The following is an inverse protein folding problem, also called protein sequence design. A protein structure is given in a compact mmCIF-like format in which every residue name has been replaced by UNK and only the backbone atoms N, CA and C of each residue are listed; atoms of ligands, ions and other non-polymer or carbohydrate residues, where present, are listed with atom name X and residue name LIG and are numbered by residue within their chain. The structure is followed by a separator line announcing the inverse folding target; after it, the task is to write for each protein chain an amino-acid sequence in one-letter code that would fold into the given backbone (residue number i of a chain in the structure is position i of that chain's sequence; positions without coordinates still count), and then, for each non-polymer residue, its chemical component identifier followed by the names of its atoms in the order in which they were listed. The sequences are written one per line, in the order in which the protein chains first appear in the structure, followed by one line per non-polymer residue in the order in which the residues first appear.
data_IF_464926007580
#
_entry.id   IF_464926007580
#
_cell.length_a   1.000
_cell.length_b   1.000
_cell.length_c   1.000
_cell.angle_alpha   90.00
_cell.angle_beta   90.00
_cell.angle_gamma   90.00
#
_symmetry.space_group_name_H-M   'P 1'
#
loop_
_entity.id
_entity.type
_entity.pdbx_description
1 polymer ?
#
# COMPACT_ATOMS: atom_id res chain seq x y z
N UNK A 1 -22.59 17.32 13.98
CA UNK A 1 -22.86 16.32 13.70
C UNK A 1 -23.31 16.11 12.16
N UNK A 2 -22.48 16.74 11.06
CA UNK A 2 -23.06 16.52 9.74
C UNK A 2 -23.66 14.65 10.16
N UNK A 3 -24.63 14.66 9.76
CA UNK A 3 -24.99 13.49 8.95
C UNK A 3 -24.41 13.17 7.61
N UNK A 4 -23.25 12.17 7.23
CA UNK A 4 -22.84 11.96 5.84
C UNK A 4 -24.36 11.18 5.02
N UNK A 5 -25.31 11.94 4.16
CA UNK A 5 -26.31 11.28 3.56
C UNK A 5 -25.26 10.36 2.29
N UNK A 6 -24.69 9.56 2.69
CA UNK A 6 -24.24 8.82 1.52
C UNK A 6 -25.58 8.07 1.00
N UNK A 7 -25.72 8.83 -0.22
CA UNK A 7 -26.78 8.43 -1.20
C UNK A 7 -26.26 7.83 -2.56
N UNK A 8 -25.18 7.50 -2.63
CA UNK A 8 -24.36 7.11 -3.98
C UNK A 8 -24.25 6.13 -3.90
N UNK A 9 -24.55 4.86 -4.57
CA UNK A 9 -24.22 3.63 -4.68
C UNK A 9 -22.74 3.00 -4.61
N UNK A 10 -22.15 3.91 -5.09
CA UNK A 10 -20.33 3.50 -5.34
C UNK A 10 -19.82 3.12 -3.87
N UNK A 11 -19.47 2.64 -3.08
CA UNK A 11 -18.67 2.00 -2.02
C UNK A 11 -17.25 1.07 -2.06
N UNK A 12 -16.66 1.06 -1.15
CA UNK A 12 -15.21 0.67 -1.05
C UNK A 12 -15.70 -0.54 0.35
N UNK A 13 -16.13 -1.70 0.13
CA UNK A 13 -16.00 -2.27 1.66
C UNK A 13 -14.81 -3.02 1.95
N UNK A 14 -14.55 -2.60 3.58
CA UNK A 14 -13.45 -2.94 3.79
C UNK A 14 -13.51 -4.19 4.79
N UNK A 15 -13.32 -5.20 4.85
CA UNK A 15 -13.27 -6.17 5.66
C UNK A 15 -11.78 -6.29 6.35
N UNK A 16 -12.05 -6.30 7.40
CA UNK A 16 -11.14 -6.10 8.87
C UNK A 16 -10.66 -7.45 9.44
N UNK A 17 -11.62 -8.18 9.09
CA UNK A 17 -11.14 -9.72 9.58
C UNK A 17 -10.02 -10.66 8.47
N UNK A 18 -10.80 -10.21 7.22
CA UNK A 18 -9.54 -10.81 6.31
C UNK A 18 -8.08 -10.23 6.30
N UNK A 19 -8.05 -8.52 6.41
CA UNK A 19 -6.98 -7.74 7.39
C UNK A 19 -6.23 -8.83 8.54
N UNK A 20 -6.64 -8.72 9.55
CA UNK A 20 -6.40 -9.85 10.74
C UNK A 20 -6.28 -11.06 10.25
N UNK A 21 -7.01 -11.92 9.63
CA UNK A 21 -6.68 -13.19 8.73
C UNK A 21 -5.01 -13.16 8.39
N UNK A 22 -4.80 -11.50 7.43
CA UNK A 22 -3.48 -12.13 6.71
C UNK A 22 -2.34 -11.73 7.32
N UNK A 23 -2.58 -10.82 8.22
CA UNK A 23 -2.10 -10.64 9.30
C UNK A 23 -1.21 -12.05 10.19
N UNK A 24 -2.08 -12.91 10.55
CA UNK A 24 -2.16 -14.12 11.35
C UNK A 24 -1.08 -15.23 10.27
N UNK A 25 -1.64 -14.92 8.99
CA UNK A 25 -0.34 -15.80 7.86
C UNK A 25 0.61 -15.42 8.08
N UNK A 26 1.06 -14.25 8.04
CA UNK A 26 2.07 -13.54 7.97
C UNK A 26 3.26 -13.80 8.72
N UNK A 27 2.18 -13.88 10.17
CA UNK A 27 3.14 -14.61 11.45
C UNK A 27 3.73 -15.43 11.96
N UNK A 28 2.81 -16.38 10.71
CA UNK A 28 3.08 -17.86 10.80
C UNK A 28 4.52 -18.20 10.03
N UNK A 29 4.42 -17.41 9.02
CA UNK A 29 6.14 -17.11 7.65
C UNK A 29 6.69 -16.70 8.04
N UNK A 30 6.93 -15.21 9.00
CA UNK A 30 8.13 -14.88 9.68
C UNK A 30 8.46 -14.86 10.46
N UNK A 31 7.21 -15.68 11.49
CA UNK A 31 7.87 -16.89 13.07
C UNK A 31 8.33 -15.47 13.96
N UNK A 32 9.55 -15.49 14.12
CA UNK A 32 10.26 -14.61 15.23
C UNK A 32 10.14 -13.55 15.57
N UNK A 33 10.17 -12.64 13.94
CA UNK A 33 10.38 -11.52 13.12
C UNK A 33 9.34 -10.60 14.15
N UNK A 34 9.44 -9.60 14.16
CA UNK A 34 8.47 -8.06 14.54
C UNK A 34 7.83 -8.28 12.89
N UNK A 35 6.63 -7.64 13.35
CA UNK A 35 5.93 -7.16 11.89
C UNK A 35 5.67 -5.56 12.32
N UNK A 36 6.34 -4.89 11.53
CA UNK A 36 6.04 -3.42 11.05
C UNK A 36 4.36 -3.35 9.94
N UNK A 37 3.44 -3.11 10.41
CA UNK A 37 2.58 -2.95 9.62
C UNK A 37 2.93 -1.36 8.68
N UNK A 38 2.57 -1.50 7.33
CA UNK A 38 3.02 -0.42 6.18
C UNK A 38 1.70 0.19 5.83
N UNK A 39 1.05 1.27 6.46
CA UNK A 39 -0.17 1.74 6.62
C UNK A 39 -0.08 2.95 5.87
N UNK A 40 1.53 3.39 5.13
CA UNK A 40 1.38 4.98 4.32
C UNK A 40 0.25 5.07 3.13
N UNK A 41 -0.42 5.92 2.70
CA UNK A 41 -1.29 6.12 1.70
C UNK A 41 -2.71 5.66 1.94
N UNK A 42 -3.46 6.03 3.27
CA UNK A 42 -4.28 5.93 3.73
C UNK A 42 -4.70 4.37 3.90
N UNK A 43 -3.46 3.54 4.41
CA UNK A 43 -3.56 2.14 4.03
C UNK A 43 -3.74 1.33 2.74
N UNK A 44 -2.85 1.87 1.61
CA UNK A 44 -3.24 1.63 0.44
C UNK A 44 -4.46 1.80 -0.12
N UNK A 45 -4.93 3.08 0.55
CA UNK A 45 -6.38 3.47 0.30
C UNK A 45 -7.62 2.38 0.90
N UNK A 46 -7.40 1.76 1.96
CA UNK A 46 -8.31 0.78 2.95
C UNK A 46 -8.34 1.87 3.87
N UNK A 47 -8.12 3.28 4.17
CA UNK A 47 -8.43 3.88 5.63
C UNK A 47 -7.10 3.51 6.53
N UNK A 48 -6.36 4.36 6.87
CA UNK A 48 -5.08 3.99 7.45
C UNK A 48 -5.99 4.06 8.90
N UNK A 49 -7.05 4.60 9.52
CA UNK A 49 -7.41 5.01 11.10
C UNK A 49 -8.08 3.82 11.58
N UNK A 50 -8.76 2.83 10.67
CA UNK A 50 -9.32 1.64 11.17
C UNK A 50 -8.47 0.76 10.67
N UNK A 51 -7.79 0.54 10.02
CA UNK A 51 -6.77 -0.21 9.77
C UNK A 51 -5.67 -0.54 10.86
N UNK A 52 -4.84 0.56 11.00
CA UNK A 52 -3.96 0.25 12.17
C UNK A 52 -4.78 0.50 13.98
N UNK A 53 -5.44 0.61 13.86
CA UNK A 53 -6.47 0.43 15.21
C UNK A 53 -6.74 -1.25 15.08
N UNK A 54 -7.19 -2.01 14.08
CA UNK A 54 -7.42 -2.64 13.95
C UNK A 54 -6.28 -4.13 14.38
N UNK A 55 -4.99 -3.50 13.32
CA UNK A 55 -3.70 -3.63 13.62
C UNK A 55 -3.17 -3.98 15.04
N UNK A 56 -3.67 -2.90 15.62
CA UNK A 56 -2.89 -2.50 17.33
C UNK A 56 -3.62 -3.56 17.88
N UNK A 57 -5.01 -3.50 18.00
CA UNK A 57 -5.78 -4.09 18.78
C UNK A 57 -5.41 -6.08 18.83
N UNK A 58 -4.85 -6.38 17.59
CA UNK A 58 -4.21 -7.77 16.93
C UNK A 58 -2.69 -7.59 17.43
N UNK A 59 -2.52 -6.66 18.13
CA UNK A 59 -0.88 -6.87 18.86
C UNK A 59 0.03 -6.57 18.12
N UNK A 60 0.24 -5.66 16.62
CA UNK A 60 1.15 -5.06 15.94
C UNK A 60 1.47 -4.12 16.91
N UNK A 61 2.42 -3.94 17.48
CA UNK A 61 3.47 -2.66 17.58
C UNK A 61 4.22 -1.53 16.87
N UNK A 62 4.76 -1.77 15.31
CA UNK A 62 5.41 -0.90 14.80
C UNK A 62 4.13 -1.16 13.64
N UNK A 63 4.20 0.27 12.93
CA UNK A 63 3.73 1.35 12.13
C UNK A 63 5.03 2.20 11.00
N UNK A 64 4.26 1.79 9.61
CA UNK A 64 5.25 2.79 8.93
C UNK A 64 4.25 3.52 8.03
N UNK A 65 4.18 5.15 8.06
CA UNK A 65 3.88 5.73 7.03
C UNK A 65 4.95 6.43 6.13
N UNK A 66 4.56 7.43 5.35
CA UNK A 66 5.34 8.17 4.40
C UNK A 66 5.78 9.70 4.75
N UNK A 67 4.95 10.43 5.74
CA UNK A 67 4.77 11.50 5.89
C UNK A 67 4.33 11.54 7.19
N UNK A 68 4.80 13.09 7.92
CA UNK A 68 4.57 13.45 9.47
C UNK A 68 2.91 13.43 9.39
N UNK A 69 2.20 14.36 8.62
CA UNK A 69 0.61 14.32 8.35
C UNK A 69 0.11 13.14 8.55
N UNK A 70 0.81 12.23 7.98
CA UNK A 70 0.01 10.33 8.07
C UNK A 70 0.20 9.60 9.58
N UNK A 71 1.17 10.17 10.17
CA UNK A 71 1.33 9.88 11.16
C UNK A 71 0.47 10.38 12.24
N UNK A 72 0.47 11.51 11.96
CA UNK A 72 -0.47 12.46 12.58
C UNK A 72 -1.42 12.07 12.96
N UNK A 73 -2.04 11.84 11.88
CA UNK A 73 -3.34 11.09 11.19
C UNK A 73 -3.57 9.80 12.66
N UNK A 74 -2.79 9.12 12.40
CA UNK A 74 -2.63 7.59 13.07
C UNK A 74 -2.76 7.76 14.73
N UNK A 75 -2.15 9.24 14.82
CA UNK A 75 -1.92 9.40 16.77
C UNK A 75 -3.37 10.21 17.07
N UNK A 76 -3.58 10.83 16.34
CA UNK A 76 -5.21 11.50 16.25
C UNK A 76 -6.45 10.40 16.50
N UNK A 77 -5.90 9.23 15.79
CA UNK A 77 -6.93 8.38 15.66
C UNK A 77 -6.82 7.46 17.08
N UNK A 78 -5.93 8.00 17.90
CA UNK A 78 -5.46 7.04 18.97
C UNK A 78 -4.53 5.66 18.80
N UNK A 79 -3.76 5.71 17.70
CA UNK A 79 -2.75 4.62 17.64
C UNK A 79 -1.76 4.92 18.96
N UNK A 80 -1.29 4.06 19.56
CA UNK A 80 -0.17 3.89 20.94
C UNK A 80 1.09 3.51 20.00
N UNK A 81 0.96 2.72 18.94
CA UNK A 81 2.41 1.92 18.57
C UNK A 81 3.25 2.52 18.07
N UNK A 82 4.73 2.61 17.91
CA UNK A 82 5.72 2.73 17.38
C UNK A 82 5.43 3.40 15.87
N UNK A 83 5.90 4.52 15.56
CA UNK A 83 5.68 4.84 14.08
C UNK A 83 6.85 4.98 13.53
N UNK A 84 7.14 4.80 12.14
CA UNK A 84 8.18 4.86 11.54
C UNK A 84 8.14 5.96 10.44
N UNK A 85 8.31 7.06 10.49
CA UNK A 85 8.24 8.25 9.05
C UNK A 85 8.97 7.55 7.93
N UNK A 86 8.69 7.21 6.96
CA UNK A 86 9.70 6.43 6.12
C UNK A 86 10.33 7.44 5.43
N UNK A 87 9.57 8.85 5.28
CA UNK A 87 10.23 9.77 4.26
C UNK A 87 10.99 10.77 4.86
N UNK A 88 11.52 10.42 6.24
CA UNK A 88 11.77 11.17 7.19
C UNK A 88 11.56 12.51 7.99
N UNK A 89 12.74 13.27 8.38
CA UNK A 89 11.70 14.43 9.11
C UNK A 89 12.67 15.83 8.44
N UNK A 90 11.28 16.55 7.78
CA UNK A 90 12.13 17.49 6.70
C UNK A 90 12.08 18.95 7.89
N UNK A 91 12.90 19.51 7.31
CA UNK A 91 13.48 21.74 8.35
C UNK A 91 11.86 21.93 8.82
N UNK A 92 12.03 22.02 10.02
CA UNK A 92 10.86 22.78 11.16
C UNK A 92 10.15 21.56 11.61
N UNK A 93 9.92 20.14 11.69
CA UNK A 93 9.10 19.01 11.87
C UNK A 93 10.16 18.67 13.32
N UNK A 94 11.01 18.91 13.64
CA UNK A 94 11.61 18.17 14.31
C UNK A 94 10.83 18.08 15.90
N UNK A 95 10.72 19.33 16.31
CA UNK A 95 9.38 18.82 17.54
C UNK A 95 8.58 17.82 17.75
N UNK A 96 7.81 18.13 16.42
CA UNK A 96 6.18 17.35 16.28
C UNK A 96 6.72 15.64 16.50
N UNK A 97 8.46 15.83 15.68
CA UNK A 97 8.54 13.95 16.17
C UNK A 97 8.75 13.72 17.23
N UNK A 98 9.20 14.71 18.18
CA UNK A 98 9.40 14.76 19.82
C UNK A 98 8.02 14.27 20.56
N UNK A 99 7.57 15.53 19.93
CA UNK A 99 6.19 15.18 20.65
C UNK A 99 5.01 14.49 20.60
N UNK A 100 5.16 13.72 19.50
CA UNK A 100 4.12 12.73 18.95
C UNK A 100 4.91 11.79 19.10
N UNK A 101 6.56 11.28 19.92
CA UNK A 101 6.88 10.27 19.80
C UNK A 101 6.59 9.07 18.53
N UNK A 102 7.41 9.96 17.47
CA UNK A 102 7.66 9.53 16.17
C UNK A 102 9.00 9.64 15.84
N UNK A 103 9.50 8.37 15.01
CA UNK A 103 10.85 7.82 14.61
C UNK A 103 10.69 8.26 13.32
N UNK A 104 11.96 9.34 12.71
CA UNK A 104 11.97 9.22 11.70
C UNK A 104 13.21 8.16 10.91
N UNK A 105 12.87 8.18 10.04
CA UNK A 105 14.30 7.81 8.85
C UNK A 105 14.76 8.92 8.69
N UNK A 106 15.81 8.20 8.34
CA UNK A 106 17.38 9.26 8.42
C UNK A 106 17.68 8.66 7.59
N UNK A 107 18.22 9.28 6.40
CA UNK A 107 19.62 8.63 5.08
C UNK A 107 20.22 9.96 4.62
N UNK A 108 20.34 11.01 5.36
CA UNK A 108 21.47 12.31 4.93
C UNK A 108 22.56 12.69 6.73
N UNK A 109 23.72 12.84 6.46
CA UNK A 109 24.24 13.75 7.74
C UNK A 109 23.46 15.01 8.15
N UNK A 110 23.25 16.03 7.02
CA UNK A 110 22.50 17.00 7.77
C UNK A 110 21.20 16.73 8.21
N UNK A 111 20.51 15.75 7.83
CA UNK A 111 19.31 15.31 8.47
C UNK A 111 20.00 14.57 9.99
N UNK A 112 20.75 13.91 10.20
CA UNK A 112 21.20 13.13 11.54
C UNK A 112 21.33 14.78 12.48
N UNK A 113 22.64 15.81 12.09
CA UNK A 113 22.94 16.42 12.66
C UNK A 113 21.71 17.42 13.05
N UNK A 114 20.93 17.80 12.15
CA UNK A 114 19.56 18.47 12.43
C UNK A 114 18.91 18.02 13.51
N UNK A 115 18.57 16.78 13.82
CA UNK A 115 17.71 16.39 14.34
C UNK A 115 18.63 16.20 16.17
N UNK A 116 20.09 15.42 16.08
CA UNK A 116 20.94 15.84 17.31
C UNK A 116 20.10 17.10 17.94
N UNK A 117 20.84 18.24 17.16
CA UNK A 117 20.68 20.14 17.24
C UNK A 117 19.48 20.14 18.13
N UNK A 118 18.32 19.67 17.30
CA UNK A 118 16.82 19.97 17.85
C UNK A 118 16.92 19.27 19.12
N UNK A 119 17.50 17.53 19.32
CA UNK A 119 16.82 16.90 20.34
C UNK A 119 18.00 17.72 21.81
N UNK A 120 19.06 18.05 21.23
CA UNK A 120 20.09 18.74 22.29
C UNK A 120 19.18 20.32 23.02
N UNK A 121 18.48 21.00 22.09
CA UNK A 121 17.70 22.25 22.51
C UNK A 121 16.29 21.43 23.26
N UNK A 122 15.97 20.31 23.17
CA UNK A 122 14.92 19.99 23.99
C UNK A 122 15.23 19.52 25.08
N UNK A 123 16.80 19.13 25.36
CA UNK A 123 17.03 17.98 26.17
C UNK A 123 16.67 16.70 26.65
N UNK A 124 16.54 16.28 24.93
CA UNK A 124 16.32 14.42 25.30
C UNK A 124 17.25 13.89 24.12
N UNK A 125 16.98 13.05 24.13
CA UNK A 125 17.87 11.76 22.77
C UNK A 125 16.37 11.59 21.62
N UNK A 126 16.81 11.71 20.86
CA UNK A 126 15.92 11.38 19.45
C UNK A 126 16.69 10.23 18.94
N UNK A 127 15.43 9.51 19.22
CA UNK A 127 15.25 7.49 18.19
C UNK A 127 15.50 7.85 16.69
N UNK A 128 16.11 7.64 15.89
CA UNK A 128 16.01 7.22 14.53
C UNK A 128 16.13 5.66 13.94
N UNK A 129 16.09 5.76 12.97
CA UNK A 129 16.25 4.47 12.28
C UNK A 129 16.93 4.99 10.83
N UNK A 130 18.43 4.85 10.91
CA UNK A 130 19.29 4.96 9.52
C UNK A 130 18.66 3.83 8.43
N UNK A 131 18.61 5.10 7.35
CA UNK A 131 18.16 3.88 6.14
C UNK A 131 19.67 3.99 5.32
N UNK A 132 19.98 2.73 4.99
CA UNK A 132 20.98 2.29 4.14
C UNK A 132 20.81 2.41 2.25
N UNK A 133 20.98 2.77 1.60
CA UNK A 133 20.79 2.26 -0.12
C UNK A 133 21.90 1.07 -0.30
N UNK A 134 21.37 0.22 -0.31
CA UNK A 134 22.40 -1.41 -0.53
C UNK A 134 22.22 -1.69 -2.42
N UNK A 135 21.16 -0.57 -2.76
CA UNK A 135 20.85 -1.19 -4.66
C UNK A 135 19.48 -0.89 -4.70
N UNK A 136 18.39 -0.41 -4.11
CA UNK A 136 17.83 0.57 -4.52
C UNK A 136 17.72 1.66 -5.08
N UNK A 137 18.27 2.23 -5.05
CA UNK A 137 19.26 3.72 -5.72
C UNK A 137 18.00 5.04 -5.64
N UNK A 138 16.97 5.13 -4.39
CA UNK A 138 16.31 5.77 -3.92
C UNK A 138 16.74 6.79 -3.17
N UNK A 139 16.73 6.55 -1.96
CA UNK A 139 17.08 7.08 -0.58
C UNK A 139 17.71 6.31 0.37
N UNK A 140 19.22 6.87 0.72
CA UNK A 140 19.74 5.97 1.99
C UNK A 140 21.05 6.64 1.71
N UNK A 141 22.09 6.34 2.90
CA UNK A 141 23.10 6.55 3.35
C UNK A 141 23.96 5.62 1.92
N UNK A 142 24.93 5.63 1.17
CA UNK A 142 25.77 4.73 0.30
C UNK A 142 26.07 3.60 1.10
N UNK A 143 25.63 2.50 0.63
CA UNK A 143 26.55 1.47 1.41
C UNK A 143 27.67 1.32 1.64
N UNK A 144 28.65 1.71 0.97
CA UNK A 144 29.87 1.90 0.78
C UNK A 144 30.60 2.70 1.80
N UNK A 145 29.26 4.04 2.23
CA UNK A 145 30.09 5.01 3.27
C UNK A 145 29.67 4.52 4.30
N UNK A 146 29.62 3.43 4.78
CA UNK A 146 28.85 3.06 6.04
C UNK A 146 30.06 3.17 7.39
N UNK A 147 31.22 2.79 7.12
CA UNK A 147 32.16 3.61 8.00
C UNK A 147 32.43 5.05 8.53
N UNK A 148 32.17 6.30 7.31
CA UNK A 148 32.03 7.43 7.25
C UNK A 148 31.07 7.50 8.27
N UNK A 149 30.08 7.22 7.45
CA UNK A 149 28.48 7.54 8.25
C UNK A 149 28.53 7.04 9.72
N UNK A 150 29.30 5.71 10.34
CA UNK A 150 29.29 5.26 11.61
C UNK A 150 30.13 6.30 12.66
N UNK A 151 31.18 6.56 12.27
CA UNK A 151 32.46 7.84 12.54
C UNK A 151 31.69 9.04 12.88
N UNK A 152 30.87 9.82 11.93
CA UNK A 152 30.09 10.72 11.96
C UNK A 152 28.87 10.39 13.51
N UNK A 153 28.80 9.79 13.21
CA UNK A 153 26.84 9.61 14.25
C UNK A 153 27.61 8.98 15.44
N UNK A 154 28.48 8.22 16.04
CA UNK A 154 29.12 8.03 16.63
C UNK A 154 29.37 9.28 18.06
N UNK A 155 29.76 10.22 17.26
CA UNK A 155 30.24 11.52 18.24
C UNK A 155 28.98 12.85 18.66
N UNK A 156 27.77 12.27 17.64
CA UNK A 156 26.73 12.90 18.22
C UNK A 156 25.85 12.32 19.29
N UNK A 157 25.83 13.26 20.32
CA UNK A 157 25.52 13.31 22.04
C UNK A 157 23.72 12.89 22.07
N UNK A 158 23.11 13.05 21.20
CA UNK A 158 21.39 13.04 21.33
C UNK A 158 21.09 12.66 20.09
N UNK A 159 21.54 11.42 19.52
CA UNK A 159 21.02 10.24 18.73
C UNK A 159 21.03 8.73 19.45
N UNK A 160 20.03 8.07 19.64
CA UNK A 160 19.74 6.77 19.46
C UNK A 160 19.73 6.11 18.58
N UNK A 161 20.38 5.50 17.77
CA UNK A 161 20.13 4.87 16.38
C UNK A 161 19.55 3.21 16.87
N UNK A 162 18.21 3.02 16.51
CA UNK A 162 17.17 1.95 17.26
C UNK A 162 17.56 0.90 15.95
N UNK A 163 17.64 1.70 15.05
CA UNK A 163 17.35 0.54 13.70
C UNK A 163 18.32 1.25 12.59
N UNK A 164 19.04 0.31 12.05
CA UNK A 164 19.66 0.10 10.43
C UNK A 164 18.97 -0.56 9.48
N UNK A 165 18.54 0.12 8.74
CA UNK A 165 17.28 -0.61 7.41
C UNK A 165 17.78 -0.07 5.85
N UNK A 166 17.38 -1.27 4.98
CA UNK A 166 17.33 -1.20 3.60
C UNK A 166 16.03 -1.32 3.16
N UNK A 167 16.52 -1.58 1.99
CA UNK A 167 14.68 -2.04 1.21
C UNK A 167 15.68 -2.91 -0.43
N UNK A 168 14.66 -3.89 -0.25
CA UNK A 168 15.06 -4.70 -1.98
C UNK A 168 14.43 -4.17 -2.38
N UNK A 169 15.10 -4.10 -4.13
CA UNK A 169 14.74 -3.70 -5.15
C UNK A 169 14.00 -4.18 -6.06
N UNK A 170 14.03 -5.57 -6.19
CA UNK A 170 13.65 -6.69 -7.09
C UNK A 170 13.37 -8.29 -6.10
N UNK A 171 12.55 -8.07 -4.89
CA UNK A 171 12.80 -9.40 -4.26
C UNK A 171 11.90 -10.03 -4.84
N UNK A 172 10.90 -9.94 -5.23
CA UNK A 172 9.33 -10.35 -6.55
C UNK A 172 10.25 -11.06 -7.34
N UNK A 173 11.18 -10.56 -8.50
CA UNK A 173 11.59 -11.01 -9.50
C UNK A 173 13.02 -12.17 -9.25
N UNK A 174 12.75 -13.68 -9.63
CA UNK A 174 13.34 -14.71 -9.37
C UNK A 174 14.84 -14.38 -10.47
N UNK A 175 14.85 -13.90 -11.22
CA UNK A 175 15.56 -13.49 -12.14
C UNK A 175 17.11 -12.50 -11.29
N UNK A 176 16.68 -11.55 -10.11
CA UNK A 176 17.27 -11.15 -9.58
C UNK A 176 17.50 -11.56 -8.48
N UNK A 177 17.25 -12.63 -7.86
CA UNK A 177 17.46 -13.24 -6.85
C UNK A 177 18.99 -13.40 -6.11
N UNK A 178 20.06 -13.33 -6.99
CA UNK A 178 21.18 -13.24 -6.58
C UNK A 178 21.69 -11.62 -6.72
N UNK A 179 20.91 -10.39 -6.75
CA UNK A 179 21.14 -8.60 -6.51
C UNK A 179 20.67 -8.93 -5.31
N UNK A 180 19.06 -9.54 -5.03
CA UNK A 180 18.52 -9.61 -3.43
C UNK A 180 19.85 -10.02 -2.20
N UNK A 181 20.36 -11.31 -2.91
CA UNK A 181 20.88 -11.64 -1.53
C UNK A 181 22.46 -10.52 -1.68
N UNK A 182 22.49 -10.21 -2.55
CA UNK A 182 23.91 -9.04 -2.41
C UNK A 182 23.63 -7.87 -1.61
N UNK A 183 21.99 -7.20 -1.91
CA UNK A 183 21.57 -5.98 -0.99
C UNK A 183 21.67 -6.77 0.23
N UNK A 184 20.99 -7.84 0.56
CA UNK A 184 21.60 -8.03 2.28
C UNK A 184 22.55 -8.26 2.81
N UNK A 185 24.09 -8.71 2.15
CA UNK A 185 25.19 -9.15 2.22
C UNK A 185 25.74 -7.43 2.52
N UNK A 186 25.23 -6.27 2.08
CA UNK A 186 25.60 -5.43 2.10
C UNK A 186 25.08 -4.65 3.22
N UNK A 187 23.64 -5.14 3.55
CA UNK A 187 23.43 -4.78 4.95
C UNK A 187 24.61 -5.57 6.25
N UNK A 188 24.72 -6.50 5.85
CA UNK A 188 25.54 -7.41 6.66
C UNK A 188 27.11 -6.10 7.27
N UNK A 189 27.33 -5.72 6.22
CA UNK A 189 28.68 -5.05 6.13
C UNK A 189 28.49 -3.46 7.01
N UNK A 190 27.44 -3.07 6.45
CA UNK A 190 26.98 -1.97 7.02
C UNK A 190 26.79 -1.82 9.26
N UNK A 191 25.72 -2.94 9.41
CA UNK A 191 25.74 -3.19 10.49
C UNK A 191 27.18 -3.61 11.70
N UNK A 192 28.27 -4.51 10.98
CA UNK A 192 29.19 -4.58 11.16
C UNK A 192 30.24 -3.55 11.31
N UNK A 193 29.89 -2.26 10.17
CA UNK A 193 30.75 -1.45 10.30
C UNK A 193 30.12 -0.35 11.58
N UNK A 194 28.90 -0.51 12.05
CA UNK A 194 28.42 0.59 13.07
C UNK A 194 28.68 -0.47 14.76
N UNK A 195 28.70 -1.61 14.54
CA UNK A 195 29.24 -2.70 15.42
C UNK A 195 30.46 -2.35 15.98
N UNK A 196 31.55 -1.82 15.16
CA UNK A 196 33.18 -1.63 15.29
C UNK A 196 33.00 -0.22 15.93
N UNK A 197 32.54 0.87 15.51
CA UNK A 197 32.39 1.92 16.44
C UNK A 197 31.46 1.89 17.94
N UNK A 198 30.85 1.00 18.47
CA UNK A 198 29.98 0.76 19.70
C UNK A 198 28.79 1.14 19.37
N UNK A 199 28.26 1.24 18.11
CA UNK A 199 26.82 1.77 17.84
C UNK A 199 26.07 0.09 17.69
N UNK A 200 25.20 -0.22 18.34
CA UNK A 200 24.54 -1.55 18.29
C UNK A 200 22.96 -1.42 18.29
N UNK A 201 22.25 -1.15 16.83
CA UNK A 201 21.09 -1.12 16.39
C UNK A 201 20.46 -2.30 17.44
N UNK A 202 19.21 -2.19 17.96
CA UNK A 202 18.07 -2.97 18.38
C UNK A 202 17.40 -3.71 17.10
N UNK A 203 17.07 -2.96 16.30
CA UNK A 203 16.61 -3.52 15.38
C UNK A 203 17.32 -3.40 13.92
N UNK A 204 17.29 -4.67 12.83
CA UNK A 204 17.69 -4.34 11.49
C UNK A 204 16.65 -5.08 10.89
N UNK A 205 16.21 -4.07 9.40
CA UNK A 205 15.51 -5.31 8.62
C UNK A 205 15.74 -4.82 6.63
N UNK A 206 15.50 -5.78 6.55
CA UNK A 206 15.38 -5.16 4.98
C UNK A 206 14.58 -5.55 3.94
N UNK A 207 13.60 -6.67 4.67
CA UNK A 207 12.40 -7.12 3.90
C UNK A 207 11.62 -6.46 3.63
N UNK A 208 11.00 -6.14 2.52
CA UNK A 208 9.64 -6.12 2.09
C UNK A 208 8.89 -6.90 2.30
N UNK A 209 7.24 -7.09 1.77
CA UNK A 209 6.25 -8.53 1.87
C UNK A 209 7.03 -9.44 0.83
N UNK A 210 7.31 -9.26 -0.37
CA UNK A 210 8.26 -10.52 -1.19
C UNK A 210 9.75 -10.71 -0.39
N UNK A 211 10.06 -9.93 -0.18
CA UNK A 211 11.45 -10.22 0.70
C UNK A 211 11.02 -11.37 1.93
N UNK A 212 10.31 -11.15 2.68
CA UNK A 212 9.88 -11.64 3.61
C UNK A 212 9.12 -13.30 3.51
N UNK A 213 8.67 -13.45 2.50
CA UNK A 213 8.17 -14.86 1.71
C UNK A 213 9.70 -15.52 1.10
N UNK A 214 9.99 -15.43 0.15
CA UNK A 214 10.85 -15.64 -0.61
C UNK A 214 12.40 -15.19 -0.27
N UNK A 215 12.81 -14.93 1.05
CA UNK A 215 14.60 -15.02 1.80
C UNK A 215 13.81 -15.00 2.41
N UNK A 216 13.83 -16.25 3.59
CA UNK A 216 13.57 -16.01 4.90
C UNK A 216 15.20 -15.69 5.54
N UNK A 217 16.39 -15.40 5.28
CA UNK A 217 17.73 -14.90 5.68
C UNK A 217 17.47 -13.24 6.17
N UNK A 218 16.10 -12.62 5.10
CA UNK A 218 16.32 -11.76 5.47
C UNK A 218 15.27 -10.78 6.43
N UNK A 219 14.54 -11.61 6.93
CA UNK A 219 13.89 -11.55 7.80
C UNK A 219 14.18 -10.44 9.20
N UNK A 220 15.33 -10.95 9.46
CA UNK A 220 15.88 -10.80 11.03
C UNK A 220 15.16 -10.37 11.90
N UNK A 221 14.91 -9.41 12.87
CA UNK A 221 14.24 -9.04 13.70
C UNK A 221 13.18 -8.51 13.71
N UNK A 222 13.14 -8.11 12.21
CA UNK A 222 11.74 -7.03 11.85
C UNK A 222 11.80 -7.39 10.66
N UNK A 223 10.54 -7.12 10.18
CA UNK A 223 10.01 -7.42 8.36
C UNK A 223 8.80 -6.20 8.40
N UNK A 224 9.16 -5.56 7.31
CA UNK A 224 8.03 -4.57 7.29
C UNK A 224 6.59 -5.22 5.68
N UNK A 225 5.85 -5.15 6.37
CA UNK A 225 4.60 -5.93 5.46
C UNK A 225 3.94 -4.33 4.79
N UNK A 226 3.54 -4.53 4.19
CA UNK A 226 2.65 -3.63 2.83
C UNK A 226 1.68 -4.26 2.26
N UNK A 227 1.53 -4.68 1.10
CA UNK A 227 1.17 -5.68 0.24
C UNK A 227 0.19 -6.68 0.80
N UNK A 228 0.79 -7.65 1.17
CA UNK A 228 0.30 -8.89 1.84
C UNK A 228 -0.84 -8.69 2.82
N UNK A 229 -0.14 -7.53 3.68
CA UNK A 229 -2.03 -7.20 4.57
C UNK A 229 -2.83 -6.84 4.13
N UNK A 230 -2.88 -6.12 2.77
CA UNK A 230 -4.36 -6.29 2.14
C UNK A 230 -4.83 -7.00 1.37
N UNK A 231 -3.54 -8.21 1.21
CA UNK A 231 -4.34 -9.21 0.01
C UNK A 231 -4.08 -9.66 -1.21
N UNK A 232 -2.98 -8.82 -1.08
CA UNK A 232 -1.85 -8.52 -2.74
C UNK A 232 -1.21 -9.65 -2.75
N UNK A 233 -1.41 -10.26 -3.71
CA UNK A 233 -0.19 -11.49 -3.74
C UNK A 233 0.43 -11.95 -5.39
N UNK A 234 -0.98 -11.32 -5.98
CA UNK A 234 -0.84 -11.55 -7.72
C UNK A 234 0.52 -11.16 -8.42
N UNK A 235 0.68 -10.37 -8.21
CA UNK A 235 1.54 -9.39 -8.77
C UNK A 235 2.68 -8.73 -7.91
N UNK A 236 2.71 -9.28 -6.69
CA UNK A 236 4.11 -8.85 -5.88
C UNK A 236 4.57 -10.23 -5.43
N UNK A 237 4.09 -11.73 -5.98
CA UNK A 237 5.09 -12.69 -5.77
C UNK A 237 5.56 -13.13 -7.13
N UNK A 238 6.38 -14.27 -7.29
CA UNK A 238 6.35 -14.42 -8.29
C UNK A 238 5.18 -15.83 -8.88
N UNK A 239 4.65 -15.63 -10.09
CA UNK A 239 3.83 -16.72 -10.58
C UNK A 239 3.89 -18.05 -10.21
N UNK A 240 5.27 -18.72 -10.14
CA UNK A 240 5.64 -20.37 -9.79
C UNK A 240 5.52 -20.12 -8.53
N UNK A 241 5.37 -19.27 -7.44
CA UNK A 241 5.93 -19.42 -5.61
C UNK A 241 4.61 -19.56 -5.13
N UNK A 242 4.81 -20.83 -4.19
CA UNK A 242 3.42 -21.06 -3.53
C UNK A 242 2.87 -19.74 -3.14
N UNK A 243 1.55 -19.52 -2.77
CA UNK A 243 1.02 -17.92 -2.73
C UNK A 243 0.66 -18.62 -1.12
N UNK A 244 0.83 -17.32 -0.20
CA UNK A 244 0.05 -17.63 1.28
C UNK A 244 -1.01 -17.18 1.12
N UNK A 245 -1.83 -17.67 1.89
CA UNK A 245 -3.59 -17.63 2.26
C UNK A 245 -3.91 -16.47 2.26
N UNK A 246 -3.85 -15.68 1.83
CA UNK A 246 -3.94 -14.26 2.04
C UNK A 246 -5.44 -13.60 1.60
N UNK A 247 -6.28 -12.80 1.87
CA UNK A 247 -7.29 -12.86 1.20
C UNK A 247 -7.33 -10.84 0.64
N UNK A 248 -8.29 -10.71 -0.30
CA UNK A 248 -8.29 -9.57 -0.58
C UNK A 248 -9.36 -8.64 0.66
N UNK A 249 -8.48 -7.33 0.77
CA UNK A 249 -9.35 -6.88 1.79
C UNK A 249 -10.46 -6.23 1.24
N UNK A 250 -10.02 -5.33 0.20
CA UNK A 250 -11.39 -4.38 -0.88
C UNK A 250 -11.94 -5.12 -1.24
N UNK A 251 -13.16 -4.56 -1.25
CA UNK A 251 -14.26 -5.05 -2.29
C UNK A 251 -14.70 -3.23 -3.15
N UNK A 252 -14.90 -3.52 -3.98
CA UNK A 252 -15.85 -2.02 -4.99
C UNK A 252 -16.80 -2.66 -5.62
N UNK A 253 -17.72 -1.93 -4.96
CA UNK A 253 -19.08 -2.00 -5.18
C UNK A 253 -20.02 -1.00 -6.12
N UNK A 254 -20.86 -0.51 -6.74
CA UNK A 254 -21.70 0.23 -7.49
C UNK A 254 -23.09 -0.50 -7.65
N UNK A 255 -23.97 0.56 -8.42
CA UNK A 255 -25.41 0.06 -8.75
C UNK A 255 -25.65 0.81 -10.25
N UNK A 256 -26.37 0.03 -11.03
CA UNK A 256 -26.65 0.54 -12.40
C UNK A 256 -27.89 1.61 -11.50
N UNK A 257 -27.00 2.78 -12.71
CA UNK A 257 -28.40 3.97 -12.64
C UNK A 257 -29.14 4.24 -13.51
N UNK A 258 -28.91 3.51 -15.21
CA UNK A 258 -29.37 3.44 -16.06
C UNK A 258 -29.45 2.46 -17.41
N UNK A 259 -30.65 1.56 -17.93
CA UNK A 259 -30.48 0.87 -18.43
C UNK A 259 -31.09 1.12 -19.98
N UNK A 260 -30.13 1.56 -21.44
CA UNK A 260 -30.65 1.41 -22.20
C UNK A 260 -30.38 0.13 -23.34
N UNK A 261 -31.09 0.14 -24.54
CA UNK A 261 -30.58 -0.51 -25.49
C UNK A 261 -30.44 0.02 -26.66
N UNK A 262 -29.60 0.08 -27.65
CA UNK A 262 -28.35 0.46 -28.86
C UNK A 262 -28.60 -0.17 -29.83
N UNK A 263 -28.66 0.25 -30.92
CA UNK A 263 -28.99 -0.05 -32.16
C UNK A 263 -27.40 -0.14 -33.41
N UNK A 264 -26.80 -1.01 -34.01
CA UNK A 264 -26.26 -0.77 -34.82
C UNK A 264 -26.14 0.52 -35.71
N UNK A 265 -24.53 1.25 -35.31
CA UNK A 265 -24.07 2.40 -35.40
C UNK A 265 -24.34 3.23 -34.69
N UNK A 266 -24.59 3.17 -33.06
CA UNK A 266 -25.11 3.77 -32.30
C UNK A 266 -24.01 3.68 -31.79
N UNK A 267 -23.45 5.17 -30.77
CA UNK A 267 -22.30 5.24 -29.95
C UNK A 267 -22.00 5.57 -29.05
N UNK A 268 -21.22 5.69 -27.96
CA UNK A 268 -21.03 5.27 -26.58
C UNK A 268 -19.96 6.17 -25.66
N UNK A 269 -19.70 7.23 -25.00
CA UNK A 269 -18.72 8.24 -24.58
C UNK A 269 -18.05 9.03 -25.57
N UNK A 270 -17.35 9.81 -24.90
CA UNK A 270 -16.16 10.96 -25.31
C UNK A 270 -15.73 10.12 -26.57
N UNK A 271 -16.05 10.89 -27.61
CA UNK A 271 -15.04 10.68 -28.78
C UNK A 271 -15.43 9.57 -29.95
N UNK A 272 -16.53 8.49 -29.44
CA UNK A 272 -17.11 7.88 -30.00
C UNK A 272 -16.39 6.64 -30.42
N UNK A 273 -15.61 5.95 -29.14
CA UNK A 273 -14.79 4.88 -29.22
C UNK A 273 -15.05 3.44 -29.57
N UNK A 274 -16.20 3.39 -29.00
CA UNK A 274 -17.20 2.48 -29.31
C UNK A 274 -18.54 2.80 -29.92
N UNK A 275 -18.56 1.78 -31.21
CA UNK A 275 -19.65 1.69 -32.30
C UNK A 275 -20.31 0.56 -32.19
N UNK A 276 -21.92 0.10 -31.52
CA UNK A 276 -22.49 -1.09 -31.57
C UNK A 276 -22.57 -1.29 -33.25
N UNK A 277 -21.75 -2.89 -33.55
CA UNK A 277 -21.89 -3.49 -34.72
C UNK A 277 -23.40 -4.00 -34.86
N UNK A 278 -24.09 -4.47 -33.48
CA UNK A 278 -25.31 -5.14 -33.54
C UNK A 278 -26.20 -4.73 -32.26
N UNK A 279 -27.21 -4.71 -32.14
CA UNK A 279 -28.15 -4.32 -31.23
C UNK A 279 -27.42 -4.82 -29.49
N UNK A 280 -27.17 -3.77 -28.33
CA UNK A 280 -26.69 -4.18 -27.25
C UNK A 280 -27.83 -3.49 -25.80
N UNK A 281 -27.62 -4.28 -25.22
CA UNK A 281 -27.94 -3.56 -23.94
C UNK A 281 -26.55 -3.04 -22.89
N UNK A 282 -26.96 -1.62 -22.99
CA UNK A 282 -25.56 -1.45 -22.15
C UNK A 282 -26.70 -0.34 -20.89
N UNK A 283 -25.65 -0.75 -19.86
CA UNK A 283 -25.93 0.14 -18.22
C UNK A 283 -24.87 1.20 -17.89
N UNK A 284 -25.49 2.57 -17.41
CA UNK A 284 -24.82 2.99 -17.02
C UNK A 284 -24.32 3.17 -15.67
N UNK A 285 -22.82 3.60 -15.22
CA UNK A 285 -22.60 2.99 -13.38
C UNK A 285 -21.77 4.43 -12.62
N UNK A 286 -22.50 4.97 -11.32
CA UNK A 286 -22.09 6.04 -11.28
C UNK A 286 -20.76 6.09 -10.50
N UNK A 287 -19.74 5.61 -11.13
CA UNK A 287 -18.25 5.81 -11.00
C UNK A 287 -17.53 5.94 -11.99
N UNK A 288 -16.84 6.76 -11.97
CA UNK A 288 -15.82 7.50 -13.20
C UNK A 288 -14.01 7.60 -12.94
N UNK A 289 -13.28 8.40 -13.10
CA UNK A 289 -12.26 8.38 -13.12
C UNK A 289 -11.37 9.38 -12.10
N UNK A 290 -12.66 10.73 -11.48
CA UNK A 290 -12.01 10.65 -10.42
C UNK A 290 -12.54 10.08 -8.80
N UNK A 291 -13.50 9.18 -8.72
CA UNK A 291 -13.72 7.84 -7.99
C UNK A 291 -12.31 7.03 -8.16
N UNK A 292 -11.76 7.09 -8.78
CA UNK A 292 -10.47 6.62 -8.97
C UNK A 292 -10.66 5.05 -9.52
N UNK A 293 -11.58 5.08 -10.80
CA UNK A 293 -11.84 4.05 -11.81
C UNK A 293 -10.69 4.63 -12.74
N UNK A 294 -9.11 3.84 -13.47
CA UNK A 294 -8.72 4.35 -13.84
C UNK A 294 -9.40 4.79 -15.48
N UNK A 295 -8.97 5.92 -16.19
CA UNK A 295 -8.95 5.94 -17.68
C UNK A 295 -8.72 5.02 -18.79
N UNK A 296 -7.57 4.79 -18.55
CA UNK A 296 -7.13 3.82 -19.67
C UNK A 296 -7.57 2.39 -19.49
N UNK A 297 -9.07 2.06 -18.57
CA UNK A 297 -9.55 1.08 -18.45
C UNK A 297 -10.71 1.01 -19.78
N UNK A 298 -10.79 2.30 -20.59
CA UNK A 298 -11.87 2.45 -21.42
C UNK A 298 -11.84 1.38 -22.49
N UNK A 299 -12.55 0.83 -22.96
CA UNK A 299 -12.99 -0.09 -24.04
C UNK A 299 -11.92 -1.41 -23.79
N UNK A 300 -11.40 -1.55 -22.56
CA UNK A 300 -10.29 -2.82 -21.83
C UNK A 300 -11.18 -3.23 -20.75
N UNK A 301 -11.51 -2.40 -19.65
CA UNK A 301 -11.76 -3.23 -18.70
C UNK A 301 -12.87 -4.09 -18.70
N UNK A 302 -13.05 -4.53 -17.69
CA UNK A 302 -14.81 -5.21 -17.65
C UNK A 302 -15.07 -5.24 -15.72
N UNK A 303 -16.14 -5.41 -15.51
CA UNK A 303 -16.60 -5.97 -14.05
C UNK A 303 -17.41 -6.77 -14.01
N UNK A 304 -18.23 -7.08 -13.04
CA UNK A 304 -18.99 -7.84 -12.76
C UNK A 304 -20.83 -7.53 -12.51
N UNK A 305 -21.24 -8.14 -13.35
CA UNK A 305 -22.81 -7.77 -12.96
C UNK A 305 -23.92 -9.12 -13.48
N UNK A 306 -24.14 -10.02 -12.22
CA UNK A 306 -24.97 -10.90 -12.17
C UNK A 306 -23.80 -12.17 -12.08
N UNK A 307 -22.90 -11.85 -12.35
CA UNK A 307 -22.31 -13.63 -11.92
C UNK A 307 -20.85 -13.40 -13.54
N UNK A 308 -21.33 -12.57 -14.61
CA UNK A 308 -21.13 -11.86 -15.67
C UNK A 308 -20.05 -11.26 -15.89
N UNK A 309 -19.09 -11.68 -16.87
CA UNK A 309 -18.14 -10.34 -17.43
C UNK A 309 -18.80 -9.67 -17.84
N UNK A 310 -18.70 -8.21 -17.97
CA UNK A 310 -19.17 -7.14 -18.66
C UNK A 310 -18.29 -6.55 -18.83
N UNK A 311 -17.98 -5.87 -20.16
CA UNK A 311 -16.95 -5.25 -20.64
C UNK A 311 -17.21 -3.50 -20.69
N UNK A 312 -16.79 -3.04 -20.07
CA UNK A 312 -16.41 -1.50 -20.14
C UNK A 312 -16.53 -0.80 -22.11
N UNK A 313 -17.72 0.00 -22.07
CA UNK A 313 -17.54 0.33 -23.60
C UNK A 313 -17.58 1.97 -23.91
N UNK A 314 -16.87 2.31 -24.33
CA UNK A 314 -16.54 4.00 -24.87
C UNK A 314 -15.76 4.40 -23.59
N UNK A 315 -15.58 5.53 -23.65
CA UNK A 315 -14.69 6.02 -22.48
C UNK A 315 -14.90 6.38 -21.02
N UNK A 316 -14.05 6.39 -19.96
CA UNK A 316 -14.53 6.33 -18.75
C UNK A 316 -14.58 7.73 -18.83
N UNK A 317 -16.42 8.64 -18.19
CA UNK A 317 -16.06 9.81 -17.83
C UNK A 317 -15.56 10.35 -16.57
N UNK A 318 -15.50 11.32 -15.82
CA UNK A 318 -15.03 11.74 -14.49
C UNK A 318 -16.10 11.20 -13.49
N UNK A 319 -17.43 11.41 -14.02
CA UNK A 319 -18.14 10.59 -12.54
C UNK A 319 -19.13 9.05 -12.71
N UNK A 320 -19.12 8.76 -14.07
CA UNK A 320 -19.87 7.85 -14.79
C UNK A 320 -19.07 6.75 -15.86
N UNK A 321 -19.07 5.79 -15.75
CA UNK A 321 -18.64 4.14 -16.56
C UNK A 321 -20.15 4.10 -18.07
N UNK A 322 -19.83 3.47 -18.60
CA UNK A 322 -20.83 2.49 -19.56
C UNK A 322 -20.48 1.38 -19.80
N UNK A 323 -21.02 0.08 -19.34
CA UNK A 323 -20.79 -1.01 -19.43
C UNK A 323 -21.68 -1.99 -20.24
N UNK A 324 -21.33 -2.97 -21.18
CA UNK A 324 -22.43 -3.64 -21.85
C UNK A 324 -22.92 -4.81 -21.15
N UNK A 325 -24.24 -4.84 -20.86
CA UNK A 325 -25.01 -5.90 -20.07
C UNK A 325 -25.35 -7.29 -20.95
N UNK A 326 -25.67 -7.01 -22.33
CA UNK A 326 -26.06 -7.75 -22.99
C UNK A 326 -26.36 -9.32 -22.64
N UNK A 327 -25.36 -10.01 -22.72
CA UNK A 327 -25.04 -10.84 -21.63
C UNK A 327 -25.52 -10.83 -20.49
N UNK A 328 -25.47 -10.31 -19.39
CA UNK A 328 -25.55 -10.63 -18.15
C UNK A 328 -26.91 -11.08 -17.31
N UNK A 329 -28.12 -11.12 -18.47
CA UNK A 329 -29.31 -11.61 -18.14
C UNK A 329 -30.32 -10.30 -17.81
N UNK A 330 -31.51 -10.52 -16.72
CA UNK A 330 -32.04 -8.83 -16.38
C UNK A 330 -31.09 -7.82 -15.88
N UNK A 331 -31.16 -6.89 -16.45
CA UNK A 331 -30.54 -5.80 -15.51
C UNK A 331 -31.11 -4.96 -15.53
N UNK A 332 -31.32 -4.22 -14.25
CA UNK A 332 -31.80 -3.12 -14.13
C UNK A 332 -31.62 -1.89 -13.25
N UNK A 333 -32.09 -0.89 -13.17
CA UNK A 333 -31.81 0.33 -12.00
C UNK A 333 -31.70 -0.21 -10.93
N UNK A 334 -30.42 -0.31 -9.87
CA UNK A 334 -30.28 -1.37 -8.64
C UNK A 334 -29.26 -1.94 -8.99
N UNK A 335 -29.57 -2.48 -9.92
CA UNK A 335 -28.64 -4.32 -10.22
C UNK A 335 -27.12 -3.79 -9.70
N UNK A 336 -26.99 -5.05 -8.89
CA UNK A 336 -25.49 -4.97 -8.35
C UNK A 336 -24.56 -4.48 -8.93
N UNK A 337 -23.45 -3.92 -9.10
CA UNK A 337 -22.22 -4.16 -9.70
C UNK A 337 -21.17 -4.64 -9.14
N UNK A 338 -20.13 -4.89 -9.39
CA UNK A 338 -18.74 -5.69 -8.72
C UNK A 338 -17.57 -5.23 -9.45
N UNK A 339 -16.71 -4.08 -8.85
CA UNK A 339 -16.15 -4.00 -9.86
C UNK A 339 -14.65 -4.36 -9.39
N UNK A 340 -14.24 -4.51 -7.90
CA UNK A 340 -12.92 -5.50 -7.13
C UNK A 340 -13.99 -6.30 -6.08
N UNK A 341 -14.02 -7.71 -6.46
CA UNK A 341 -14.25 -8.85 -5.42
C UNK A 341 -15.30 -9.43 -6.53
N UNK A 342 -16.04 -10.71 -5.95
CA UNK A 342 -16.53 -11.85 -5.76
C UNK A 342 -18.19 -11.36 -6.67
N UNK A 343 -18.56 -12.19 -7.71
CA UNK A 343 -20.32 -12.21 -7.78
C UNK A 343 -20.20 -13.69 -8.59
N UNK A 344 -20.83 -14.60 -7.77
CA UNK A 344 -21.28 -15.79 -8.10
C UNK A 344 -19.69 -16.21 -7.97
N UNK A 345 -19.41 -17.59 -9.17
CA UNK A 345 -18.61 -18.08 -8.89
C UNK A 345 -17.25 -17.00 -9.60
N UNK A 346 -17.47 -15.77 -10.36
CA UNK A 346 -16.40 -14.85 -10.81
C UNK A 346 -16.08 -14.38 -9.73
N UNK A 347 -14.21 -13.91 -9.92
CA UNK A 347 -13.36 -12.56 -9.05
C UNK A 347 -13.07 -11.94 -9.81
N UNK A 348 -12.99 -10.61 -9.60
CA UNK A 348 -12.48 -9.63 -9.95
C UNK A 348 -11.42 -8.85 -8.94
N UNK A 349 -9.99 -9.28 -9.02
CA UNK A 349 -9.28 -8.51 -8.28
C UNK A 349 -8.04 -7.58 -8.79
N UNK A 350 -8.14 -6.41 -7.56
CA UNK A 350 -7.54 -5.52 -7.86
C UNK A 350 -6.29 -5.74 -9.69
N UNK A 351 -5.71 -6.42 -8.68
CA UNK A 351 -4.12 -7.22 -9.87
C UNK A 351 -4.85 -7.55 -10.81
N UNK A 352 -5.96 -7.86 -11.53
CA UNK A 352 -6.51 -8.42 -12.48
C UNK A 352 -6.53 -7.04 -13.55
N UNK A 353 -7.37 -6.10 -12.60
CA UNK A 353 -7.52 -4.62 -13.17
C UNK A 353 -6.17 -4.28 -13.25
N UNK A 354 -5.57 -4.20 -12.80
CA UNK A 354 -3.81 -3.75 -12.92
C UNK A 354 -3.34 -4.26 -13.95
N UNK A 355 -3.14 -5.20 -14.18
CA UNK A 355 -2.87 -6.44 -15.38
C UNK A 355 -3.37 -5.79 -16.78
N UNK A 356 -4.73 -5.23 -16.36
CA UNK A 356 -5.54 -4.73 -18.41
C UNK A 356 -4.74 -3.59 -18.42
N UNK A 357 -4.23 -3.04 -17.57
CA UNK A 357 -3.53 -1.81 -18.23
C UNK A 357 -2.17 -1.12 -17.82
N UNK A 358 -1.31 -2.79 -17.97
CA UNK A 358 -0.21 -2.82 -17.17
C UNK A 358 0.35 -1.40 -15.88
N UNK A 359 -0.10 -1.89 -15.24
CA UNK A 359 0.32 -1.28 -13.78
C UNK A 359 0.29 -2.27 -12.77
N UNK A 360 0.07 -1.99 -11.55
CA UNK A 360 0.20 -2.54 -10.00
C UNK A 360 -1.28 -2.44 -9.40
N UNK A 361 -1.76 -3.70 -8.48
CA UNK A 361 -2.34 -3.34 -7.92
C UNK A 361 -2.93 -1.97 -6.65
N UNK A 362 -1.57 -2.09 -6.11
CA UNK A 362 -1.31 -0.45 -5.02
C UNK A 362 -1.85 0.58 -5.97
N UNK A 363 -1.31 1.06 -7.34
CA UNK A 363 -1.77 2.22 -7.55
C UNK A 363 -3.78 2.11 -7.58
N UNK A 364 -4.13 0.77 -8.20
CA UNK A 364 -5.60 0.58 -8.37
C UNK A 364 -6.09 0.90 -6.78
N UNK A 365 -6.37 0.57 -5.98
CA UNK A 365 -6.53 0.88 -4.58
C UNK A 365 -6.33 2.13 -4.14
N UNK A 366 -5.05 2.70 -4.06
CA UNK A 366 -4.65 3.82 -3.54
C UNK A 366 -5.46 4.79 -4.55
N UNK A 367 -5.99 4.63 -5.77
CA UNK A 367 -6.11 6.06 -6.75
C UNK A 367 -7.98 5.84 -6.11
N UNK A 368 -7.92 4.84 -5.14
CA UNK A 368 -10.01 4.99 -5.10
C UNK A 368 -9.92 6.15 -4.01
N UNK A 369 -10.69 7.61 -4.51
CA UNK A 369 -10.42 8.72 -3.98
C UNK A 369 -11.65 8.37 -2.88
N UNK A 370 -11.05 9.79 -1.70
CA UNK A 370 -12.16 9.93 -0.77
C UNK A 370 -13.60 9.98 -1.23
N UNK A 371 -14.03 10.67 -2.31
CA UNK A 371 -15.48 10.71 -2.48
C UNK A 371 -16.11 9.20 -2.54
N UNK A 372 -15.44 8.09 -2.64
CA UNK A 372 -15.54 6.70 -2.70
C UNK A 372 -15.68 6.30 -0.92
N UNK A 373 -16.87 5.95 -0.27
CA UNK A 373 -16.82 5.85 1.01
C UNK A 373 -16.49 4.66 1.83
N UNK A 374 -15.70 3.99 2.56
CA UNK A 374 -15.29 2.82 3.28
C UNK A 374 -16.18 2.41 4.15
N UNK A 375 -17.04 1.50 4.01
CA UNK A 375 -17.51 0.60 4.77
C UNK A 375 -16.45 -0.34 5.69
N UNK A 376 -16.60 -0.27 6.47
CA UNK A 376 -16.05 -1.60 7.67
C UNK A 376 -16.51 -2.16 8.06
N UNK A 377 -16.20 -3.89 7.63
CA UNK A 377 -17.09 -4.69 8.36
C UNK A 377 -15.84 -5.88 9.02
#
# INVERSE_FOLDING_TARGET
MHTQIHNRPTIAIIDTQALIHNLNVIRQITGNADIMAVVKADAYGHGARICAEKLQDAGVKWFAVATLGEALELREAGNTGRILVLGGCWPGEEKAFFEFGLTPAVFTLEQVRRIDAAAAANKLTATVHLKFDTGMGRVGFRYNLADSVADVIRKLENIDVEAIFSHFSAADNPAESDFTRLQNDRLDKIIDAFLQVGIKPRLTDIANSPGAILFPESRRNLVRIGGLLYGFKGDILPIETEKPDVRPVMRLETEVAQVKTINPGDSVGYGRTFVAGEKRVIATIPIGYYDGLPRSLSNKGSVLVNGVLSPIVGRISMDWTTIDVTEAGEVKEGTKVTIIGRDGELELRAEDIAGSIDTISYEITCGISRRVPRIYI
#
